data_IF_396785238320
#
_entry.id   IF_396785238320
#
_cell.length_a   1.000
_cell.length_b   1.000
_cell.length_c   1.000
_cell.angle_alpha   90.00
_cell.angle_beta   90.00
_cell.angle_gamma   90.00
#
_symmetry.space_group_name_H-M   'P 1'
#
loop_
_entity.id
_entity.type
_entity.pdbx_description
1 polymer ?
#
# COMPACT_ATOMS: atom_id res chain seq x y z
N UNK A 1 -54.68 16.37 17.98
CA UNK A 1 -53.99 15.46 18.05
C UNK A 1 -52.68 15.51 16.78
N UNK A 2 -51.52 15.21 16.76
CA UNK A 2 -50.40 15.11 16.03
C UNK A 2 -49.90 16.23 15.19
N UNK A 3 -49.40 16.92 15.65
CA UNK A 3 -47.94 17.73 15.09
C UNK A 3 -47.25 16.23 14.42
N UNK A 4 -46.27 16.93 13.49
CA UNK A 4 -45.20 16.67 12.53
C UNK A 4 -44.50 17.35 11.02
N UNK A 5 -44.27 18.56 11.77
CA UNK A 5 -43.13 19.32 10.21
C UNK A 5 -42.17 18.91 10.66
N UNK A 6 -41.55 18.40 9.70
CA UNK A 6 -40.14 17.73 9.31
C UNK A 6 -38.78 19.12 9.14
N UNK A 7 -37.90 19.17 9.62
CA UNK A 7 -36.59 20.30 9.21
C UNK A 7 -36.14 20.35 7.87
N UNK A 8 -35.75 21.45 7.15
CA UNK A 8 -35.84 21.87 6.17
C UNK A 8 -34.46 21.42 6.04
N UNK A 9 -34.48 21.22 4.25
CA UNK A 9 -33.17 20.63 3.30
C UNK A 9 -32.16 21.76 3.37
N UNK A 10 -32.48 22.96 3.01
CA UNK A 10 -31.71 24.18 3.03
C UNK A 10 -30.73 24.05 4.55
N UNK A 11 -31.23 23.86 5.56
CA UNK A 11 -30.46 24.29 6.93
C UNK A 11 -29.15 23.25 7.04
N UNK A 12 -29.70 22.13 6.45
CA UNK A 12 -28.28 21.54 6.16
C UNK A 12 -27.22 21.49 5.49
N UNK A 13 -27.97 21.76 4.39
CA UNK A 13 -27.09 22.38 3.24
C UNK A 13 -25.90 23.62 3.53
N UNK A 14 -26.57 24.63 4.46
CA UNK A 14 -26.27 25.87 4.66
C UNK A 14 -24.53 25.26 5.24
N UNK A 15 -25.61 24.10 6.65
CA UNK A 15 -24.41 23.91 7.81
C UNK A 15 -23.67 23.21 7.05
N UNK A 16 -23.28 22.17 6.19
CA UNK A 16 -22.33 21.87 5.26
C UNK A 16 -21.52 22.87 4.48
N UNK A 17 -21.97 23.94 3.96
CA UNK A 17 -21.01 24.83 3.54
C UNK A 17 -20.27 25.50 4.56
N UNK A 18 -20.76 25.89 5.81
CA UNK A 18 -20.04 26.60 6.69
C UNK A 18 -19.01 25.84 7.30
N UNK A 19 -19.54 24.59 7.65
CA UNK A 19 -17.99 23.79 8.04
C UNK A 19 -17.11 23.45 6.66
N UNK A 20 -17.37 23.47 5.45
CA UNK A 20 -16.36 23.77 4.51
C UNK A 20 -15.48 24.93 4.45
N UNK A 21 -16.20 26.30 4.51
CA UNK A 21 -15.81 27.33 5.09
C UNK A 21 -15.05 27.36 6.01
N UNK A 22 -15.25 27.07 7.14
CA UNK A 22 -14.72 27.14 8.36
C UNK A 22 -13.55 25.95 8.00
N UNK A 23 -13.40 25.52 7.66
CA UNK A 23 -12.46 24.38 7.44
C UNK A 23 -11.41 24.51 6.33
N UNK A 24 -11.62 25.74 5.25
CA UNK A 24 -11.10 26.20 4.48
C UNK A 24 -10.02 27.90 4.71
N UNK A 25 -10.54 28.25 5.80
CA UNK A 25 -9.92 29.11 6.76
C UNK A 25 -9.00 28.35 7.77
N UNK A 26 -9.07 27.58 8.21
CA UNK A 26 -8.39 27.12 9.16
C UNK A 26 -7.10 26.08 8.42
N UNK A 27 -7.49 25.77 7.40
CA UNK A 27 -6.70 25.28 5.85
C UNK A 27 -5.41 26.41 5.69
N UNK A 28 -6.20 27.84 5.18
CA UNK A 28 -5.10 28.73 5.30
C UNK A 28 -4.53 29.33 5.69
N UNK A 29 -4.67 29.36 7.34
CA UNK A 29 -4.24 29.49 8.73
C UNK A 29 -3.26 28.73 9.36
N UNK A 30 -3.51 26.89 8.85
CA UNK A 30 -2.71 26.39 8.95
C UNK A 30 -1.07 26.17 8.08
N UNK A 31 -1.57 26.62 7.35
CA UNK A 31 -0.51 27.01 5.63
C UNK A 31 0.77 28.32 6.44
N UNK A 32 -0.27 29.50 7.41
CA UNK A 32 0.57 30.47 7.02
C UNK A 32 0.97 31.00 8.38
N UNK A 33 0.75 30.50 9.78
CA UNK A 33 0.58 30.96 10.87
C UNK A 33 2.19 30.66 11.43
N UNK A 34 3.18 31.58 11.37
CA UNK A 34 3.77 31.12 11.83
C UNK A 34 3.87 31.43 13.68
N UNK A 35 5.06 30.59 14.34
CA UNK A 35 4.68 29.94 15.92
C UNK A 35 4.69 31.36 16.26
N UNK A 36 3.74 31.82 16.80
CA UNK A 36 3.42 33.55 17.67
C UNK A 36 1.86 34.19 17.25
N UNK A 37 1.28 33.73 16.42
CA UNK A 37 0.10 34.23 15.75
C UNK A 37 -0.38 34.09 16.90
N UNK A 38 -1.76 35.31 17.06
CA UNK A 38 -2.71 35.24 17.95
C UNK A 38 -3.78 34.01 17.39
N UNK A 39 -4.26 33.37 18.29
CA UNK A 39 -5.64 32.19 18.09
C UNK A 39 -6.83 33.08 17.41
N UNK A 40 -7.48 32.80 16.20
CA UNK A 40 -8.17 32.97 15.35
C UNK A 40 -9.79 33.19 16.50
N UNK A 41 -10.46 34.16 15.84
CA UNK A 41 -11.31 34.40 16.90
C UNK A 41 -12.66 33.19 17.17
N UNK A 42 -12.88 32.54 16.46
CA UNK A 42 -13.49 31.30 16.13
C UNK A 42 -12.65 29.67 17.24
N UNK A 43 -11.52 30.04 17.08
CA UNK A 43 -10.73 29.38 18.11
C UNK A 43 -10.80 29.75 19.51
N UNK A 44 -10.45 31.06 19.83
CA UNK A 44 -10.81 31.32 21.11
C UNK A 44 -12.27 30.99 21.45
N UNK A 45 -13.68 31.16 20.75
CA UNK A 45 -14.60 30.84 21.20
C UNK A 45 -14.55 29.25 21.23
N UNK A 46 -13.93 28.50 20.73
CA UNK A 46 -13.94 27.38 21.13
C UNK A 46 -13.65 26.84 22.45
N UNK A 47 -12.45 27.79 22.93
CA UNK A 47 -11.59 27.17 23.75
C UNK A 47 -12.65 27.38 25.18
N UNK A 48 -13.27 29.31 24.81
CA UNK A 48 -14.51 30.02 25.71
C UNK A 48 -15.30 28.32 26.32
N UNK A 49 -15.84 27.98 24.85
CA UNK A 49 -17.09 26.56 25.66
C UNK A 49 -15.91 25.82 26.29
N UNK A 50 -14.95 25.25 26.35
CA UNK A 50 -14.30 24.06 26.62
C UNK A 50 -14.05 24.34 27.76
N UNK A 51 -13.69 25.35 28.04
CA UNK A 51 -13.31 25.81 29.52
C UNK A 51 -14.70 25.84 30.28
N UNK A 52 -15.83 26.19 30.02
CA UNK A 52 -17.44 26.04 30.35
C UNK A 52 -17.24 24.29 30.67
N UNK A 53 -17.58 23.89 29.55
CA UNK A 53 -17.67 22.17 29.49
C UNK A 53 -16.56 21.92 30.81
N UNK A 54 -15.57 22.22 30.61
CA UNK A 54 -14.37 21.73 31.71
C UNK A 54 -15.07 21.43 33.43
N UNK A 55 -15.42 22.96 33.50
CA UNK A 55 -16.04 23.42 34.62
C UNK A 55 -16.77 23.00 34.92
N UNK A 56 -17.47 22.24 34.16
CA UNK A 56 -19.30 21.81 34.52
C UNK A 56 -18.66 20.68 34.94
N UNK A 57 -17.62 19.53 34.23
CA UNK A 57 -17.44 18.01 34.54
C UNK A 57 -16.67 18.08 35.48
N UNK A 58 -16.59 19.12 36.44
CA UNK A 58 -15.75 19.23 37.51
C UNK A 58 -16.53 19.44 38.80
N UNK A 59 -17.75 20.49 38.70
CA UNK A 59 -18.79 21.33 39.41
C UNK A 59 -19.70 20.68 40.24
N UNK A 60 -19.74 19.26 40.23
CA UNK A 60 -20.81 18.43 40.80
C UNK A 60 -19.87 17.44 41.98
N UNK A 61 -18.90 17.72 42.61
CA UNK A 61 -18.41 17.20 43.63
C UNK A 61 -17.13 16.09 43.40
N UNK A 62 -17.85 15.04 41.82
CA UNK A 62 -16.33 14.08 41.24
C UNK A 62 -16.73 14.46 39.98
N UNK A 63 -15.25 13.93 39.13
CA UNK A 63 -14.90 14.26 37.84
C UNK A 63 -16.12 13.85 36.77
N UNK A 64 -16.75 14.06 35.93
CA UNK A 64 -17.62 13.39 35.04
C UNK A 64 -16.79 12.87 33.52
N UNK A 65 -16.43 11.40 33.57
CA UNK A 65 -15.77 10.86 32.84
C UNK A 65 -15.73 11.34 31.27
N UNK A 66 -15.29 11.75 30.50
CA UNK A 66 -15.99 11.78 28.76
C UNK A 66 -15.60 10.09 28.41
N UNK A 67 -16.85 9.56 28.04
CA UNK A 67 -17.42 8.55 27.28
C UNK A 67 -17.40 8.16 25.85
N UNK A 68 -16.80 7.46 25.04
CA UNK A 68 -16.27 6.18 25.65
C UNK A 68 -14.96 6.26 26.17
N UNK A 69 -14.37 5.77 26.99
CA UNK A 69 -12.87 5.82 27.09
C UNK A 69 -12.23 4.50 26.44
N UNK A 70 -10.64 5.54 25.28
CA UNK A 70 -10.55 4.96 24.75
C UNK A 70 -9.09 4.67 25.35
N UNK A 71 -8.03 3.57 24.86
CA UNK A 71 -6.96 3.62 25.30
C UNK A 71 -5.97 4.45 24.09
N UNK A 72 -5.22 5.22 24.97
CA UNK A 72 -4.21 6.25 23.90
C UNK A 72 -3.54 5.30 22.90
N UNK A 73 -3.76 6.43 21.48
CA UNK A 73 -3.25 6.26 20.16
C UNK A 73 -1.95 5.69 20.08
N UNK A 74 -1.03 5.15 20.29
CA UNK A 74 0.56 5.34 19.73
C UNK A 74 0.60 6.48 18.79
N UNK A 75 -0.05 6.19 17.75
CA UNK A 75 0.37 7.09 16.47
C UNK A 75 0.35 8.69 17.09
N UNK A 76 -0.56 8.97 18.24
CA UNK A 76 -0.54 10.68 18.51
C UNK A 76 -0.23 10.94 19.63
N UNK A 77 1.36 9.77 20.28
CA UNK A 77 2.44 9.72 20.81
C UNK A 77 1.68 9.67 22.62
N UNK A 78 1.16 8.72 22.52
CA UNK A 78 0.31 8.46 23.45
C UNK A 78 -0.72 9.70 24.25
N UNK A 79 -0.84 10.61 23.78
CA UNK A 79 -1.80 11.96 24.25
C UNK A 79 -3.07 11.58 24.30
N UNK A 80 -3.60 12.45 25.57
CA UNK A 80 -5.04 11.47 26.18
C UNK A 80 -5.66 13.27 25.95
N UNK A 81 -7.00 13.11 26.58
CA UNK A 81 -7.82 13.96 25.89
C UNK A 81 -7.45 14.72 27.64
N UNK A 82 -7.69 16.28 27.81
CA UNK A 82 -7.84 17.30 28.63
C UNK A 82 -8.71 16.50 29.57
N UNK A 83 -8.52 16.61 31.29
CA UNK A 83 -9.28 17.02 32.16
C UNK A 83 -9.24 18.03 32.75
N UNK A 84 -8.19 18.52 33.19
CA UNK A 84 -8.59 19.51 34.00
C UNK A 84 -8.39 21.20 33.18
N UNK A 85 -8.41 22.41 33.89
CA UNK A 85 -8.73 23.19 32.98
C UNK A 85 -6.99 23.55 33.30
N UNK A 86 -6.17 23.61 33.90
CA UNK A 86 -4.72 23.54 33.86
C UNK A 86 -4.42 22.83 32.46
N UNK A 87 -4.71 21.52 32.20
CA UNK A 87 -4.20 20.69 31.34
C UNK A 87 -4.58 21.62 29.87
N UNK A 88 -6.31 22.13 30.04
CA UNK A 88 -6.55 22.51 28.73
C UNK A 88 -6.10 24.00 28.47
N UNK A 89 -5.52 24.62 29.26
CA UNK A 89 -4.99 26.10 29.01
C UNK A 89 -3.25 25.54 28.35
N UNK A 90 -2.52 24.95 29.44
CA UNK A 90 -1.05 24.16 28.58
C UNK A 90 -1.41 23.62 27.36
N UNK A 91 -2.65 23.23 26.72
CA UNK A 91 -2.71 22.22 25.57
C UNK A 91 -2.41 23.97 24.79
N UNK A 92 -3.67 24.93 25.04
CA UNK A 92 -3.88 26.34 24.45
C UNK A 92 -2.29 26.93 23.60
N UNK A 93 -1.15 26.63 24.60
CA UNK A 93 -0.23 27.54 24.90
C UNK A 93 0.92 26.90 23.02
N UNK A 94 0.33 25.28 22.42
CA UNK A 94 1.35 24.79 21.49
C UNK A 94 0.31 24.47 20.30
N UNK A 95 0.05 25.53 19.56
CA UNK A 95 -0.91 24.78 18.27
C UNK A 95 -0.71 23.11 17.82
N UNK A 96 0.39 22.35 18.24
CA UNK A 96 0.60 21.00 17.69
C UNK A 96 -0.04 20.51 19.02
N UNK A 97 -0.34 20.48 20.41
CA UNK A 97 -1.17 19.85 21.28
C UNK A 97 -2.29 20.42 20.99
N UNK A 98 -2.90 21.47 20.54
CA UNK A 98 -4.50 21.92 20.56
C UNK A 98 -5.08 21.07 19.23
N UNK A 99 -4.47 21.01 18.48
CA UNK A 99 -4.76 20.04 16.85
C UNK A 99 -4.91 18.65 17.36
N UNK A 100 -3.59 18.38 18.61
CA UNK A 100 -4.25 16.72 18.78
C UNK A 100 -5.24 16.43 19.63
N UNK A 101 -5.80 17.43 20.45
CA UNK A 101 -6.64 17.30 21.39
C UNK A 101 -8.07 17.17 20.28
N UNK A 102 -8.17 18.25 19.22
CA UNK A 102 -9.19 18.54 18.18
C UNK A 102 -9.27 16.75 17.66
N UNK A 103 -8.29 16.15 16.98
CA UNK A 103 -7.99 14.66 16.99
C UNK A 103 -8.50 13.37 17.65
N UNK A 104 -7.95 13.80 19.83
CA UNK A 104 -8.82 13.08 20.10
C UNK A 104 -10.01 12.93 20.98
N UNK A 105 -10.67 14.42 20.35
CA UNK A 105 -12.10 14.69 20.65
C UNK A 105 -12.82 14.10 19.37
N UNK A 106 -12.44 13.85 18.83
CA UNK A 106 -12.88 13.81 17.29
C UNK A 106 -13.13 11.68 17.15
N UNK A 107 -11.98 11.63 17.42
CA UNK A 107 -12.35 10.20 17.66
C UNK A 107 -12.73 9.67 18.75
N UNK A 108 -13.49 10.09 20.12
CA UNK A 108 -14.09 9.64 20.50
C UNK A 108 -15.59 10.09 20.30
N UNK A 109 -15.62 11.34 19.81
CA UNK A 109 -17.16 11.45 19.40
C UNK A 109 -17.42 10.68 18.17
N UNK A 110 -17.26 11.00 16.81
CA UNK A 110 -17.60 10.69 16.13
C UNK A 110 -17.14 8.86 16.13
N UNK A 111 -15.89 8.40 16.70
CA UNK A 111 -15.43 6.77 16.74
C UNK A 111 -14.93 6.75 15.71
N UNK A 112 -13.72 5.52 15.66
CA UNK A 112 -12.53 5.29 14.54
C UNK A 112 -13.23 5.00 13.26
N UNK A 113 -14.38 4.71 13.13
CA UNK A 113 -15.26 4.19 11.81
C UNK A 113 -16.14 5.42 11.22
N UNK A 114 -16.16 6.56 11.59
CA UNK A 114 -16.35 7.76 11.12
C UNK A 114 -15.15 8.12 10.02
N UNK A 115 -16.24 8.71 8.84
CA UNK A 115 -15.53 9.00 7.55
C UNK A 115 -14.58 10.67 7.94
N UNK A 116 -14.95 11.14 8.75
CA UNK A 116 -14.40 11.99 9.15
C UNK A 116 -13.32 11.94 9.78
N UNK A 117 -13.17 10.98 10.91
CA UNK A 117 -12.43 10.53 11.82
C UNK A 117 -11.13 10.17 10.94
N UNK A 118 -11.08 9.42 10.22
CA UNK A 118 -10.28 8.95 8.88
C UNK A 118 -9.20 10.07 8.29
N UNK A 119 -10.44 11.20 7.85
CA UNK A 119 -10.03 12.13 7.19
C UNK A 119 -9.23 12.91 7.13
N UNK A 120 -9.68 13.19 8.81
CA UNK A 120 -8.75 14.46 9.78
C UNK A 120 -7.44 13.87 10.37
N UNK A 121 -7.31 12.80 10.35
CA UNK A 121 -5.92 11.50 10.60
C UNK A 121 -5.18 11.73 9.54
N UNK A 122 -5.66 11.59 7.98
CA UNK A 122 -4.93 11.95 6.84
C UNK A 122 -4.32 13.22 6.68
N UNK A 123 -5.53 14.12 6.58
CA UNK A 123 -5.06 15.63 6.78
C UNK A 123 -4.16 16.27 7.34
N UNK A 124 -4.02 15.92 9.15
CA UNK A 124 -3.32 16.20 10.03
C UNK A 124 -1.54 15.22 9.47
N UNK A 125 -1.79 14.12 8.98
CA UNK A 125 -0.70 13.35 8.13
C UNK A 125 0.16 14.32 7.07
N UNK A 126 -0.65 14.24 6.22
CA UNK A 126 -0.21 15.87 5.34
C UNK A 126 0.38 17.10 5.98
N UNK A 127 -0.15 18.00 6.65
CA UNK A 127 0.22 18.78 7.52
C UNK A 127 1.55 18.66 8.16
N UNK A 128 2.02 17.16 8.87
CA UNK A 128 3.08 17.30 9.33
C UNK A 128 4.40 16.84 8.05
N UNK A 129 3.58 16.21 7.34
CA UNK A 129 4.54 16.19 5.69
C UNK A 129 5.07 17.35 5.26
N UNK A 130 4.37 18.28 5.08
CA UNK A 130 4.48 19.62 4.51
C UNK A 130 5.44 20.64 5.93
N UNK A 131 5.33 19.66 7.31
CA UNK A 131 6.30 20.47 8.29
C UNK A 131 7.84 19.66 8.11
N UNK A 132 7.99 18.72 7.43
CA UNK A 132 8.80 18.18 7.35
C UNK A 132 8.84 16.73 8.97
N UNK A 133 7.89 16.54 9.25
CA UNK A 133 8.24 15.42 10.68
C UNK A 133 7.18 14.45 9.29
N UNK A 134 7.88 13.87 9.06
CA UNK A 134 7.54 12.77 8.23
C UNK A 134 7.18 11.62 9.29
N UNK A 135 7.61 11.13 10.06
CA UNK A 135 7.59 10.11 10.90
C UNK A 135 6.06 10.54 11.39
N UNK A 136 5.72 11.50 12.20
CA UNK A 136 4.24 11.56 12.41
C UNK A 136 3.30 11.84 11.73
N UNK A 137 3.87 11.87 10.32
CA UNK A 137 2.75 11.26 9.22
C UNK A 137 2.51 10.06 8.86
N UNK A 138 3.83 9.34 8.74
CA UNK A 138 4.04 7.77 8.58
C UNK A 138 2.83 6.75 9.74
N UNK A 139 3.12 7.55 11.07
CA UNK A 139 2.31 7.13 12.16
C UNK A 139 0.76 7.20 11.91
N UNK A 140 0.66 8.60 11.85
CA UNK A 140 -1.14 8.64 11.73
C UNK A 140 -1.72 7.89 10.34
N UNK A 141 -0.75 8.17 9.63
CA UNK A 141 -0.97 7.19 7.86
C UNK A 141 -1.16 5.88 8.04
N UNK A 142 -0.37 5.19 8.69
CA UNK A 142 -0.49 3.97 9.34
C UNK A 142 -1.54 3.58 10.40
N UNK A 143 -1.94 4.49 11.05
CA UNK A 143 -3.62 4.27 11.83
C UNK A 143 -4.67 4.61 11.16
N UNK A 144 -4.47 5.49 10.65
CA UNK A 144 -5.68 5.43 9.30
C UNK A 144 -5.85 4.10 8.47
N UNK A 145 -5.17 3.83 7.78
CA UNK A 145 -5.05 2.44 7.18
C UNK A 145 -5.13 1.60 7.75
N UNK A 146 -4.95 1.09 9.30
CA UNK A 146 -5.49 0.32 9.89
C UNK A 146 -7.32 0.61 10.10
N UNK A 147 -7.33 1.38 10.65
CA UNK A 147 -8.85 1.89 10.66
C UNK A 147 -9.96 1.12 9.50
N UNK A 148 -8.90 1.64 8.11
CA UNK A 148 -10.20 1.57 7.15
C UNK A 148 -9.96 0.20 6.62
N UNK A 149 -8.96 -0.81 7.38
CA UNK A 149 -9.03 -1.90 6.46
C UNK A 149 -10.09 -2.55 7.50
N UNK A 150 -10.02 -2.39 8.65
CA UNK A 150 -10.52 -3.11 9.91
C UNK A 150 -12.29 -2.99 9.36
N UNK A 151 -12.93 -1.67 8.73
CA UNK A 151 -13.68 -1.32 8.45
C UNK A 151 -14.38 -1.67 7.20
N UNK A 152 -13.48 -1.09 5.94
CA UNK A 152 -14.12 -1.00 4.59
C UNK A 152 -13.26 -2.05 4.01
N UNK A 153 -12.55 -2.89 4.56
CA UNK A 153 -11.34 -3.78 3.79
C UNK A 153 -10.19 -3.12 2.58
N UNK A 154 -9.30 -4.08 2.20
CA UNK A 154 -8.62 -3.38 1.41
C UNK A 154 -8.90 -3.07 -0.31
N UNK A 155 -10.35 -3.84 -0.58
CA UNK A 155 -10.89 -3.31 -1.81
C UNK A 155 -11.87 -2.24 -1.65
N UNK A 156 -11.72 -1.04 -0.85
CA UNK A 156 -12.76 -0.28 -0.62
C UNK A 156 -11.72 0.95 -1.68
N UNK A 157 -11.73 2.01 -2.55
CA UNK A 157 -10.96 2.47 -3.03
C UNK A 157 -10.55 3.59 -2.19
N UNK A 158 -11.14 4.15 -1.11
CA UNK A 158 -10.64 5.19 -0.27
C UNK A 158 -9.27 4.20 0.96
N UNK A 159 -9.48 3.04 1.05
CA UNK A 159 -8.46 2.38 1.85
C UNK A 159 -7.68 1.97 0.90
N UNK A 160 -7.37 1.55 -0.09
CA UNK A 160 -6.16 1.65 -1.02
C UNK A 160 -5.52 2.68 -1.31
N UNK A 161 -6.51 3.79 -1.57
CA UNK A 161 -5.61 5.65 -1.96
C UNK A 161 -4.44 5.65 -0.64
N UNK A 162 -5.75 5.31 0.32
CA UNK A 162 -4.21 5.58 1.58
C UNK A 162 -2.94 4.66 1.57
N UNK A 163 -3.13 3.51 1.39
CA UNK A 163 -2.23 2.68 1.10
C UNK A 163 -1.09 3.06 -0.19
N UNK A 164 -1.91 3.84 -1.20
CA UNK A 164 -0.85 4.04 -2.14
C UNK A 164 -0.10 5.68 -1.65
N UNK A 165 -1.07 6.29 -0.65
CA UNK A 165 -0.27 7.61 -0.35
C UNK A 165 0.44 7.59 0.55
N UNK A 166 0.85 6.42 1.52
CA UNK A 166 1.60 6.04 2.33
C UNK A 166 2.90 5.13 2.07
N UNK A 167 2.53 4.44 1.76
CA UNK A 167 3.41 3.54 0.14
C UNK A 167 4.11 4.87 -0.51
N UNK A 168 3.74 5.83 -1.11
CA UNK A 168 4.45 6.70 -1.83
C UNK A 168 5.60 7.52 -0.90
N UNK A 169 4.93 7.92 -0.09
CA UNK A 169 5.45 8.75 1.30
C UNK A 169 6.83 8.09 1.45
N UNK A 170 6.81 6.97 1.90
CA UNK A 170 8.13 5.94 2.15
C UNK A 170 8.97 5.97 1.07
N UNK A 171 8.26 5.49 -0.22
CA UNK A 171 9.43 5.78 -1.13
C UNK A 171 9.94 6.81 -1.25
N UNK A 172 9.35 8.17 -1.25
CA UNK A 172 9.84 9.08 -1.40
C UNK A 172 11.14 9.64 -0.40
N UNK A 173 10.59 9.47 1.08
CA UNK A 173 11.19 9.42 2.19
C UNK A 173 13.15 8.34 1.72
N UNK A 174 12.78 7.38 1.54
CA UNK A 174 14.14 6.25 0.97
C UNK A 174 14.44 6.69 0.23
N UNK A 175 14.53 7.33 -1.18
CA UNK A 175 15.03 7.95 -2.21
C UNK A 175 15.75 9.16 -1.70
N UNK A 176 15.39 9.49 -0.77
CA UNK A 176 16.24 11.15 -0.43
C UNK A 176 15.58 12.39 -1.19
N UNK A 177 14.38 11.97 -1.76
CA UNK A 177 13.92 13.26 -2.41
C UNK A 177 13.12 14.18 -1.47
N UNK A 178 13.19 13.70 0.26
CA UNK A 178 12.26 14.74 1.39
C UNK A 178 13.58 15.20 1.99
N UNK A 179 13.54 16.56 1.83
CA UNK A 179 14.20 17.06 2.73
C UNK A 179 14.25 16.38 4.60
N UNK A 180 15.13 16.42 5.06
CA UNK A 180 15.00 16.39 6.31
C UNK A 180 14.30 15.05 6.54
N UNK A 181 14.80 13.72 5.99
CA UNK A 181 13.62 13.11 5.62
C UNK A 181 14.89 11.29 6.50
N UNK A 182 15.93 11.86 6.92
CA UNK A 182 16.93 11.47 7.02
C UNK A 182 16.79 9.58 8.09
N UNK A 183 17.12 8.61 7.37
CA UNK A 183 17.27 7.27 8.32
C UNK A 183 15.02 7.05 8.17
N UNK A 184 14.90 7.57 7.52
CA UNK A 184 13.16 7.39 7.01
C UNK A 184 12.84 6.18 6.07
N UNK A 185 12.09 5.77 5.70
CA UNK A 185 11.01 5.01 6.95
C UNK A 185 12.37 3.75 7.57
N UNK A 186 11.43 4.14 9.21
CA UNK A 186 11.94 2.77 9.81
C UNK A 186 11.90 1.41 9.65
N UNK A 187 12.24 0.63 9.56
CA UNK A 187 11.96 -1.22 9.26
C UNK A 187 10.87 -1.56 9.87
N UNK A 188 10.27 -1.25 10.98
CA UNK A 188 9.04 -1.20 12.12
C UNK A 188 8.06 -0.69 11.30
N UNK A 189 8.43 0.52 10.19
CA UNK A 189 7.14 1.06 10.17
C UNK A 189 6.42 0.25 8.45
N UNK A 190 7.72 0.07 8.36
CA UNK A 190 7.33 -0.45 6.68
C UNK A 190 6.89 -1.74 6.95
N UNK A 191 7.27 -2.43 8.23
CA UNK A 191 6.58 -3.77 8.52
C UNK A 191 5.58 -4.00 8.68
N UNK A 192 5.15 -3.03 9.59
CA UNK A 192 3.59 -2.73 9.73
C UNK A 192 2.82 -2.51 9.09
N UNK A 193 3.53 -1.80 7.62
CA UNK A 193 1.94 -0.97 6.75
C UNK A 193 2.74 -3.23 5.80
N UNK A 194 3.68 -3.66 5.38
CA UNK A 194 3.64 -4.66 5.31
C UNK A 194 2.32 -6.00 5.20
N UNK A 195 2.18 -5.89 7.06
CA UNK A 195 1.27 -6.47 7.57
C UNK A 195 0.05 -6.57 6.86
N UNK A 196 -0.56 -4.74 7.38
CA UNK A 196 -1.37 -4.42 6.61
C UNK A 196 -1.89 -4.70 5.71
N UNK A 197 -1.39 -4.88 4.69
CA UNK A 197 -1.44 -5.26 3.08
C UNK A 197 -1.34 -7.22 2.92
N UNK A 198 -0.20 -7.59 3.70
CA UNK A 198 0.06 -8.75 3.54
C UNK A 198 -1.42 -9.87 3.86
N UNK A 199 -1.64 -9.58 4.97
CA UNK A 199 -2.45 -10.30 5.55
C UNK A 199 -4.04 -9.94 4.94
N UNK A 200 -4.46 -9.22 4.49
CA UNK A 200 -5.54 -8.87 4.02
C UNK A 200 -5.58 -9.25 2.65
N UNK A 201 -5.03 -9.15 1.78
CA UNK A 201 -4.60 -9.70 0.48
C UNK A 201 -5.20 -11.06 0.32
N UNK A 202 -5.34 -11.75 0.74
CA UNK A 202 -5.53 -13.40 0.36
C UNK A 202 -7.15 -13.11 0.98
N UNK A 203 -7.78 -13.01 1.87
CA UNK A 203 -9.13 -12.52 2.00
C UNK A 203 -9.94 -11.59 1.13
N UNK A 204 -9.09 -11.10 0.11
CA UNK A 204 -9.11 -9.91 -0.52
C UNK A 204 -9.82 -10.74 -2.05
N UNK A 205 -8.68 -11.69 -2.34
CA UNK A 205 -8.55 -12.63 -3.57
C UNK A 205 -9.27 -13.08 -3.83
N UNK A 206 -9.85 -13.82 -2.19
CA UNK A 206 -10.89 -14.93 -2.29
C UNK A 206 -12.65 -14.58 -2.72
N UNK A 207 -12.78 -12.97 -2.11
CA UNK A 207 -14.16 -12.61 -2.57
C UNK A 207 -14.14 -12.10 -3.62
N UNK A 208 -13.18 -11.57 -4.44
CA UNK A 208 -13.04 -11.37 -5.73
C UNK A 208 -13.80 -12.22 -6.48
N UNK A 209 -13.50 -13.83 -6.33
CA UNK A 209 -13.95 -15.02 -7.03
C UNK A 209 -15.28 -14.91 -7.17
N UNK A 210 -15.94 -14.25 -6.11
CA UNK A 210 -17.37 -14.30 -5.67
C UNK A 210 -17.80 -13.39 -6.58
N UNK A 211 -19.53 -14.73 -7.38
CA UNK A 211 -20.01 -13.88 -8.03
C UNK A 211 -21.22 -12.85 -7.52
N UNK A 212 -21.72 -11.68 -8.23
CA UNK A 212 -20.99 -10.99 -9.17
C UNK A 212 -19.45 -10.19 -9.15
N UNK A 213 -18.65 -10.59 -10.40
CA UNK A 213 -17.12 -9.73 -10.21
C UNK A 213 -17.40 -8.46 -10.60
N UNK A 214 -17.12 -7.80 -9.73
CA UNK A 214 -16.99 -5.94 -10.03
C UNK A 214 -15.38 -5.60 -10.26
N UNK A 215 -15.62 -4.83 -11.48
CA UNK A 215 -13.95 -4.48 -11.92
C UNK A 215 -13.52 -3.73 -11.28
N UNK A 216 -14.59 -2.84 -10.48
CA UNK A 216 -13.55 -1.35 -9.90
C UNK A 216 -12.91 -1.93 -8.81
N UNK A 217 -13.53 -3.28 -8.04
CA UNK A 217 -12.28 -3.90 -6.61
C UNK A 217 -11.65 -4.72 -7.28
N UNK A 218 -11.61 -5.10 -8.26
CA UNK A 218 -10.60 -5.64 -9.10
C UNK A 218 -9.24 -4.87 -9.15
N UNK A 219 -9.56 -3.73 -9.84
CA UNK A 219 -8.72 -2.58 -10.31
C UNK A 219 -7.96 -2.02 -8.99
N UNK A 220 -8.86 -2.01 -7.37
CA UNK A 220 -8.40 -1.44 -6.48
C UNK A 220 -7.57 -2.70 -6.03
N UNK A 221 -8.05 -3.89 -5.73
CA UNK A 221 -6.79 -5.13 -5.41
C UNK A 221 -5.67 -4.93 -6.11
N UNK A 222 -5.55 -4.74 -7.49
CA UNK A 222 -4.59 -4.69 -8.68
C UNK A 222 -3.40 -3.63 -7.71
N UNK A 223 -4.22 -2.01 -7.48
CA UNK A 223 -3.44 -1.60 -6.83
C UNK A 223 -2.76 -1.67 -5.36
N UNK A 224 -3.54 -2.25 -4.54
CA UNK A 224 -3.18 -2.91 -3.51
C UNK A 224 -1.36 -3.90 -3.70
N UNK A 225 -1.74 -4.95 -4.82
CA UNK A 225 -0.47 -5.86 -4.99
C UNK A 225 0.06 -4.66 -5.77
N UNK A 226 0.10 -4.10 -6.04
CA UNK A 226 1.53 -2.92 -6.55
C UNK A 226 1.82 -2.07 -5.39
N UNK A 227 1.11 -1.64 -4.12
CA UNK A 227 1.31 -1.66 -3.32
C UNK A 227 2.60 -2.35 -2.20
N UNK A 228 1.99 -3.53 -2.22
CA UNK A 228 2.64 -4.80 -1.40
C UNK A 228 4.15 -5.01 -1.55
N UNK A 229 4.41 -5.23 -3.09
CA UNK A 229 5.42 -5.48 -4.28
C UNK A 229 6.71 -3.77 -3.83
N UNK A 230 6.13 -2.72 -3.42
CA UNK A 230 6.96 -1.62 -3.20
C UNK A 230 7.07 -1.46 -2.07
N UNK A 231 6.45 -2.30 -0.91
CA UNK A 231 6.76 -2.29 0.28
C UNK A 231 7.77 -3.58 0.80
N UNK A 232 7.52 -4.78 -0.38
CA UNK A 232 9.05 -5.61 -0.21
C UNK A 232 10.14 -5.03 -0.78
N UNK A 233 10.29 -3.83 -1.60
CA UNK A 233 11.37 -3.31 -2.11
C UNK A 233 11.84 -2.59 -0.96
N UNK A 234 10.89 -1.64 -0.21
CA UNK A 234 11.78 -0.64 1.20
C UNK A 234 11.65 -2.21 1.90
N UNK A 235 11.55 -3.01 2.08
CA UNK A 235 11.82 -4.21 3.44
C UNK A 235 13.83 -4.41 3.09
N UNK A 236 13.59 -5.16 1.81
CA UNK A 236 14.31 -5.52 1.42
C UNK A 236 15.83 -4.67 1.47
N UNK A 237 15.30 -3.33 1.28
CA UNK A 237 16.41 -2.18 1.31
C UNK A 237 16.40 -2.05 2.78
N UNK A 238 15.82 -2.01 3.60
CA UNK A 238 15.85 -1.47 4.97
C UNK A 238 16.42 -2.66 6.34
N UNK A 239 16.39 -4.23 6.01
CA UNK A 239 16.67 -5.36 6.72
C UNK A 239 18.00 -5.27 6.76
N UNK A 240 18.97 -4.64 7.62
CA UNK A 240 19.90 -4.93 7.65
C UNK A 240 20.97 -6.01 8.25
N UNK A 241 19.99 -6.49 9.54
CA UNK A 241 20.76 -7.61 10.48
C UNK A 241 20.28 -8.81 9.45
N UNK A 242 20.76 -10.10 9.89
CA UNK A 242 20.21 -11.54 9.44
C UNK A 242 19.24 -11.65 10.14
N UNK A 243 18.81 -11.54 11.44
CA UNK A 243 17.62 -11.27 12.52
C UNK A 243 16.33 -11.17 11.37
N UNK A 244 16.74 -9.80 11.02
CA UNK A 244 15.59 -8.87 10.35
C UNK A 244 15.35 -9.54 8.60
N UNK A 245 16.34 -10.15 8.32
CA UNK A 245 16.25 -10.73 6.90
C UNK A 245 15.75 -12.23 6.94
N UNK A 246 15.43 -12.72 7.87
CA UNK A 246 14.54 -13.90 8.25
C UNK A 246 13.73 -13.82 8.31
N UNK A 247 13.20 -12.70 9.27
CA UNK A 247 11.84 -12.12 9.81
C UNK A 247 11.09 -11.83 8.08
N UNK A 248 11.28 -10.74 7.80
CA UNK A 248 11.18 -10.14 6.01
C UNK A 248 10.44 -11.71 5.11
N UNK A 249 11.89 -12.32 4.83
CA UNK A 249 11.92 -13.41 4.66
C UNK A 249 10.41 -15.10 4.93
N UNK A 250 10.15 -14.57 6.25
CA UNK A 250 9.11 -15.55 7.01
C UNK A 250 7.56 -14.59 6.47
N UNK A 251 7.61 -13.58 6.46
CA UNK A 251 6.21 -12.48 5.68
C UNK A 251 6.63 -13.09 4.22
N UNK A 252 7.55 -12.81 3.46
CA UNK A 252 7.13 -12.96 2.17
C UNK A 252 6.95 -14.34 1.72
N UNK A 253 7.66 -15.49 2.69
CA UNK A 253 6.63 -16.92 2.26
C UNK A 253 5.43 -17.17 2.38
N UNK A 254 5.19 -16.72 3.77
CA UNK A 254 3.61 -16.67 4.04
C UNK A 254 2.67 -16.22 2.57
N UNK A 255 2.69 -14.81 2.47
CA UNK A 255 2.55 -14.40 1.15
C UNK A 255 2.86 -15.22 -0.38
N UNK A 256 3.69 -15.47 -0.07
CA UNK A 256 4.27 -16.12 -1.38
C UNK A 256 2.60 -17.75 -1.71
N UNK A 257 2.66 -18.02 0.01
CA UNK A 257 1.88 -19.46 -0.06
C UNK A 257 0.29 -19.25 0.05
N UNK A 258 -0.10 -18.24 0.16
CA UNK A 258 -1.29 -17.79 -0.17
C UNK A 258 -1.77 -17.46 -1.90
N UNK A 259 -1.25 -17.17 -2.64
CA UNK A 259 -1.07 -17.41 -4.03
C UNK A 259 -1.69 -16.10 -4.55
N UNK A 260 -1.78 -14.88 -3.76
CA UNK A 260 -2.13 -13.81 -4.51
C UNK A 260 -1.60 -13.24 -5.71
N UNK A 261 -2.76 -13.34 -6.74
CA UNK A 261 -2.22 -12.90 -8.19
C UNK A 261 -3.03 -11.61 -8.59
N UNK A 262 -2.59 -10.97 -9.41
CA UNK A 262 -3.88 -10.15 -9.95
C UNK A 262 -4.65 -10.57 -10.26
N UNK A 263 -6.24 -9.82 -10.44
CA UNK A 263 -7.27 -9.80 -10.53
C UNK A 263 -7.36 -9.84 -12.46
N UNK A 264 -6.73 -8.40 -12.79
CA UNK A 264 -6.78 -8.37 -14.21
C UNK A 264 -6.07 -8.96 -15.02
N UNK A 265 -4.77 -9.85 -14.70
CA UNK A 265 -3.63 -9.91 -15.61
C UNK A 265 -3.51 -11.68 -15.34
N UNK A 266 -3.67 -11.83 -14.03
CA UNK A 266 -3.19 -13.07 -13.22
C UNK A 266 -1.71 -12.92 -13.21
N UNK A 267 -1.16 -11.90 -12.52
CA UNK A 267 0.38 -11.71 -12.57
C UNK A 267 0.76 -12.19 -11.12
N UNK A 268 1.36 -12.76 -10.71
CA UNK A 268 2.07 -13.21 -9.57
C UNK A 268 3.32 -11.87 -9.39
N UNK A 269 3.33 -12.24 -7.61
CA UNK A 269 4.36 -10.99 -7.51
C UNK A 269 5.57 -11.08 -8.25
N UNK A 270 5.99 -11.64 -8.77
CA UNK A 270 7.09 -11.92 -9.84
C UNK A 270 6.86 -11.15 -10.68
N UNK A 271 5.65 -11.63 -11.61
CA UNK A 271 5.91 -10.98 -12.61
C UNK A 271 5.70 -9.77 -12.52
N UNK A 272 4.93 -8.60 -11.03
CA UNK A 272 4.98 -7.53 -10.95
C UNK A 272 6.29 -6.15 -10.81
N UNK A 273 7.12 -7.49 -10.07
CA UNK A 273 8.54 -7.03 -9.99
C UNK A 273 9.92 -7.03 -10.84
N UNK A 274 9.17 -7.48 -12.08
CA UNK A 274 10.02 -7.53 -13.47
C UNK A 274 9.16 -6.51 -14.21
N UNK A 275 8.57 -5.68 -13.85
CA UNK A 275 7.70 -4.91 -15.17
C UNK A 275 8.01 -3.26 -14.41
N UNK A 276 7.93 -2.49 -15.87
CA UNK A 276 7.95 -0.78 -15.34
C UNK A 276 6.96 -0.40 -15.20
N UNK A 277 5.97 -1.22 -15.52
CA UNK A 277 4.41 -0.72 -15.37
C UNK A 277 3.77 -0.76 -13.95
N UNK A 278 4.85 -1.61 -13.02
CA UNK A 278 4.43 -1.78 -11.60
C UNK A 278 5.11 -0.27 -10.74
N UNK A 279 4.31 0.65 -10.87
CA UNK A 279 4.28 1.73 -10.62
C UNK A 279 2.63 2.52 -9.72
N UNK A 280 3.11 3.27 -8.45
CA UNK A 280 2.38 3.51 -7.31
C UNK A 280 1.88 4.91 -8.14
N UNK A 281 0.48 5.41 -8.01
CA UNK A 281 0.16 6.43 -8.14
C UNK A 281 -0.66 7.16 -7.50
N UNK A 282 -0.21 8.58 -7.05
CA UNK A 282 -0.57 9.02 -5.47
C UNK A 282 -1.26 10.46 -6.20
N UNK A 283 -2.61 10.58 -5.70
CA UNK A 283 -3.28 12.13 -5.62
C UNK A 283 -2.38 13.21 -4.33
N UNK A 284 -2.20 12.65 -3.47
CA UNK A 284 -1.40 13.43 -2.43
C UNK A 284 -0.30 14.25 -2.38
N UNK A 285 0.41 13.87 -3.37
CA UNK A 285 1.47 14.33 -4.14
C UNK A 285 1.22 14.41 -5.51
N UNK A 286 1.19 16.06 -6.01
CA UNK A 286 1.31 16.18 -7.89
C UNK A 286 1.82 15.46 -8.26
N UNK A 287 1.85 14.88 -9.23
CA UNK A 287 2.29 13.98 -10.22
C UNK A 287 3.78 14.62 -10.65
N UNK A 288 3.94 15.63 -10.29
CA UNK A 288 5.49 16.83 -10.46
C UNK A 288 6.34 16.50 -10.13
N UNK A 289 6.52 15.41 -9.70
CA UNK A 289 7.74 14.45 -9.48
C UNK A 289 7.81 13.38 -10.02
N UNK A 290 8.64 13.82 -11.45
CA UNK A 290 9.27 12.22 -11.86
C UNK A 290 10.08 11.16 -11.20
N UNK A 291 9.43 10.70 -10.90
CA UNK A 291 9.80 9.63 -9.44
C UNK A 291 10.53 8.07 -10.20
N UNK A 292 11.77 8.15 -9.85
CA UNK A 292 12.29 7.17 -11.27
C UNK A 292 11.68 5.64 -10.25
N UNK A 293 10.79 4.87 -11.31
CA UNK A 293 10.26 3.86 -11.24
C UNK A 293 11.12 2.56 -10.24
N UNK A 294 10.97 2.49 -8.96
CA UNK A 294 11.88 1.25 -8.45
C UNK A 294 11.76 0.05 -8.92
N UNK A 295 10.83 0.02 -9.92
CA UNK A 295 10.80 -1.77 -11.01
C UNK A 295 11.36 -1.59 -12.52
N UNK A 296 12.06 -2.40 -12.99
CA UNK A 296 12.03 -3.87 -11.97
C UNK A 296 13.57 -4.02 -11.20
N UNK A 297 13.36 -4.95 -10.16
CA UNK A 297 14.33 -4.70 -9.20
C UNK A 297 14.79 -5.92 -9.10
N UNK A 298 16.54 -6.50 -9.30
CA UNK A 298 16.83 -7.53 -9.40
C UNK A 298 17.19 -7.91 -7.74
N UNK A 299 17.45 -7.05 -6.88
CA UNK A 299 16.88 -7.89 -5.29
C UNK A 299 16.01 -8.22 -4.81
N UNK A 300 14.56 -7.61 -5.37
CA UNK A 300 13.68 -7.78 -5.04
C UNK A 300 12.79 -9.54 -5.70
N UNK A 301 13.77 -9.72 -6.63
CA UNK A 301 13.45 -10.60 -7.69
C UNK A 301 14.13 -11.74 -6.53
N UNK A 302 15.46 -11.56 -6.53
CA UNK A 302 16.37 -12.40 -5.64
C UNK A 302 15.58 -12.88 -4.19
N UNK A 303 15.18 -11.88 -3.84
CA UNK A 303 14.31 -11.83 -2.05
C UNK A 303 12.97 -13.23 -2.60
N UNK A 304 12.36 -13.06 -3.58
CA UNK A 304 11.02 -13.40 -3.49
C UNK A 304 11.67 -14.73 -4.50
N UNK A 305 12.68 -15.20 -5.45
CA UNK A 305 13.10 -16.60 -5.53
C UNK A 305 13.52 -17.24 -4.10
N UNK A 306 14.33 -16.80 -3.36
CA UNK A 306 14.95 -17.38 -2.01
C UNK A 306 13.94 -17.52 -1.39
N UNK A 307 12.90 -17.39 -1.17
CA UNK A 307 11.68 -17.29 -0.46
C UNK A 307 10.76 -18.02 -1.16
N UNK A 308 11.15 -19.43 -2.42
CA UNK A 308 10.41 -20.66 -2.74
C UNK A 308 9.54 -19.44 -3.88
N UNK A 309 9.02 -18.06 -4.29
CA UNK A 309 8.56 -18.00 -5.53
C UNK A 309 8.88 -18.99 -6.81
N UNK A 310 7.95 -19.43 -7.19
CA UNK A 310 7.73 -20.37 -8.54
C UNK A 310 7.91 -19.40 -9.71
N UNK A 311 8.92 -19.42 -10.69
CA UNK A 311 9.43 -18.86 -11.74
C UNK A 311 8.79 -19.34 -12.88
N UNK A 312 8.13 -20.22 -12.79
CA UNK A 312 7.30 -20.93 -13.92
C UNK A 312 6.50 -20.93 -14.09
N UNK A 313 5.38 -19.89 -12.82
CA UNK A 313 3.90 -19.41 -13.33
C UNK A 313 3.71 -18.84 -14.54
N UNK A 314 2.53 -19.02 -15.05
CA UNK A 314 2.05 -18.24 -16.26
C UNK A 314 1.23 -17.77 -15.93
N UNK A 315 0.99 -16.21 -16.13
CA UNK A 315 0.10 -15.18 -16.35
C UNK A 315 -1.27 -15.51 -17.20
N UNK A 316 -2.65 -14.70 -17.32
CA UNK A 316 -3.33 -14.51 -18.03
C UNK A 316 -2.97 -14.57 -19.61
N UNK A 317 -2.37 -14.04 -19.91
CA UNK A 317 -1.27 -14.17 -21.00
C UNK A 317 -0.29 -15.22 -21.93
N UNK A 318 -0.14 -16.43 -20.85
CA UNK A 318 0.27 -17.27 -20.65
C UNK A 318 1.99 -16.99 -20.17
N UNK A 319 2.21 -15.71 -20.57
CA UNK A 319 3.55 -15.09 -20.09
C UNK A 319 3.67 -15.53 -18.99
N UNK A 320 5.62 -16.17 -18.49
CA UNK A 320 6.10 -15.81 -17.45
C UNK A 320 6.80 -14.40 -16.74
N UNK A 321 7.39 -14.68 -15.78
CA UNK A 321 8.11 -13.48 -15.06
C UNK A 321 9.52 -12.96 -16.77
N UNK A 322 9.94 -14.42 -16.78
CA UNK A 322 10.74 -14.26 -17.35
C UNK A 322 10.43 -13.38 -19.53
N UNK A 323 9.34 -13.66 -19.96
CA UNK A 323 8.67 -12.99 -20.66
C UNK A 323 8.76 -11.45 -20.36
N UNK A 324 8.22 -11.39 -19.25
CA UNK A 324 7.81 -9.73 -18.76
C UNK A 324 9.30 -9.10 -18.91
N UNK A 325 10.00 -9.85 -18.22
CA UNK A 325 11.75 -8.96 -17.83
C UNK A 325 12.63 -9.19 -19.24
N UNK A 326 11.79 -9.94 -20.43
CA UNK A 326 12.22 -9.86 -21.87
C UNK A 326 12.26 -8.56 -22.49
N UNK A 327 11.01 -8.16 -22.00
CA UNK A 327 10.34 -7.01 -22.95
C UNK A 327 11.66 -5.84 -23.16
N UNK A 328 11.58 -5.11 -24.16
CA UNK A 328 12.66 -4.49 -24.66
C UNK A 328 12.25 -3.09 -23.27
N UNK A 329 11.54 -2.73 -22.53
CA UNK A 329 11.47 -1.66 -21.45
C UNK A 329 11.56 -2.14 -20.28
N UNK A 330 11.61 -3.54 -20.16
CA UNK A 330 11.55 -4.15 -18.96
C UNK A 330 13.03 -4.62 -18.86
N UNK A 331 13.79 -4.72 -19.87
CA UNK A 331 15.26 -5.60 -20.36
C UNK A 331 16.54 -5.13 -19.72
N UNK A 332 16.57 -6.16 -18.68
CA UNK A 332 18.73 -5.92 -18.24
C UNK A 332 18.91 -7.50 -18.12
N UNK A 333 20.47 -7.52 -18.58
CA UNK A 333 21.07 -8.97 -18.44
C UNK A 333 20.66 -9.23 -16.98
N UNK A 334 20.91 -8.29 -16.10
CA UNK A 334 21.39 -9.13 -14.37
C UNK A 334 19.95 -9.79 -14.14
N UNK A 335 18.56 -8.93 -14.38
CA UNK A 335 17.05 -9.18 -13.95
C UNK A 335 16.88 -10.87 -14.83
N UNK A 336 17.44 -11.09 -16.24
CA UNK A 336 17.15 -12.56 -16.71
C UNK A 336 17.83 -13.36 -16.06
N UNK A 337 19.26 -12.95 -16.17
CA UNK A 337 19.90 -13.69 -15.19
C UNK A 337 20.03 -14.41 -14.15
N UNK A 338 19.24 -13.50 -12.63
CA UNK A 338 18.59 -13.82 -11.80
C UNK A 338 17.50 -15.01 -12.16
N UNK A 339 16.86 -14.88 -12.96
CA UNK A 339 15.49 -15.40 -13.02
C UNK A 339 15.73 -16.91 -13.73
N UNK A 340 16.84 -17.03 -14.55
CA UNK A 340 17.60 -18.06 -15.12
C UNK A 340 18.22 -18.90 -14.08
N UNK A 341 19.05 -18.30 -13.08
CA UNK A 341 19.42 -18.85 -11.91
C UNK A 341 18.21 -19.47 -11.05
N UNK A 342 16.76 -18.78 -10.78
CA UNK A 342 16.21 -19.37 -10.44
C UNK A 342 14.92 -20.35 -11.10
N UNK A 343 15.98 -20.77 -12.25
CA UNK A 343 15.23 -22.08 -13.00
C UNK A 343 14.24 -21.84 -13.64
N UNK A 344 14.07 -20.23 -14.76
CA UNK A 344 13.47 -19.83 -15.43
C UNK A 344 13.09 -20.78 -16.74
N UNK A 345 12.20 -21.51 -17.62
CA UNK A 345 12.49 -21.78 -18.87
C UNK A 345 12.42 -20.55 -19.82
N UNK A 346 13.33 -20.70 -21.20
CA UNK A 346 13.40 -20.38 -22.26
C UNK A 346 12.35 -20.17 -23.26
N UNK A 347 11.84 -21.32 -22.90
CA UNK A 347 11.54 -22.04 -24.45
C UNK A 347 9.95 -22.28 -24.45
N UNK A 348 9.16 -21.89 -23.11
CA UNK A 348 7.81 -21.88 -23.32
C UNK A 348 7.24 -20.87 -23.97
N UNK A 349 6.39 -21.16 -24.80
CA UNK A 349 5.67 -20.14 -26.27
C UNK A 349 4.33 -19.37 -25.38
N UNK A 350 4.34 -17.65 -25.28
CA UNK A 350 3.19 -17.31 -24.60
C UNK A 350 2.32 -17.70 -25.20
N UNK A 351 1.08 -16.88 -24.98
CA UNK A 351 -0.44 -16.96 -26.03
C UNK A 351 0.32 -16.15 -27.54
N UNK A 352 1.04 -15.82 -27.66
CA UNK A 352 1.16 -15.28 -28.81
C UNK A 352 2.15 -15.68 -29.96
N UNK A 353 2.71 -17.07 -29.12
CA UNK A 353 3.91 -17.98 -29.56
C UNK A 353 5.14 -17.77 -29.48
N UNK A 354 5.06 -16.05 -29.23
CA UNK A 354 6.95 -16.21 -28.26
C UNK A 354 7.71 -16.67 -27.52
N UNK A 355 8.53 -17.10 -27.44
CA UNK A 355 9.44 -17.91 -26.50
C UNK A 355 10.03 -16.64 -25.69
N UNK A 356 10.55 -16.99 -24.18
CA UNK A 356 11.59 -16.10 -23.67
C UNK A 356 12.54 -16.03 -24.26
N UNK A 357 13.30 -16.64 -24.99
CA UNK A 357 14.77 -17.22 -25.81
C UNK A 357 14.37 -15.98 -27.03
N UNK A 358 13.36 -15.86 -27.29
CA UNK A 358 13.45 -15.25 -29.23
C UNK A 358 13.43 -13.61 -28.24
N UNK A 359 12.26 -13.38 -27.60
CA UNK A 359 12.42 -11.93 -26.56
C UNK A 359 13.61 -11.82 -26.05
N UNK A 360 14.62 -12.34 -25.23
CA UNK A 360 15.37 -11.94 -25.21
C UNK A 360 16.95 -11.92 -26.44
N UNK A 361 17.01 -12.75 -27.12
CA UNK A 361 17.79 -12.40 -28.51
C UNK A 361 17.47 -11.15 -29.33
N UNK A 362 16.12 -10.70 -29.36
CA UNK A 362 15.63 -9.28 -30.12
C UNK A 362 16.20 -8.13 -29.20
N UNK A 363 16.82 -8.20 -27.53
CA UNK A 363 17.33 -7.09 -27.27
C UNK A 363 18.72 -7.05 -28.01
N UNK A 364 19.02 -5.53 -28.53
CA UNK A 364 20.13 -5.56 -28.66
C UNK A 364 21.28 -5.52 -28.09
N UNK A 365 21.35 -5.00 -26.88
CA UNK A 365 22.15 -5.61 -25.72
C UNK A 365 22.41 -6.54 -24.93
N UNK A 366 21.66 -7.88 -25.54
CA UNK A 366 21.43 -8.92 -24.92
C UNK A 366 22.69 -9.47 -24.58
N UNK A 367 23.64 -9.85 -23.20
CA UNK A 367 24.34 -10.90 -23.39
C UNK A 367 24.33 -12.11 -22.28
N UNK A 368 23.09 -12.33 -22.73
CA UNK A 368 22.44 -13.86 -22.12
C UNK A 368 22.54 -14.69 -23.02
N UNK A 369 23.35 -15.17 -23.04
CA UNK A 369 24.08 -17.08 -23.56
C UNK A 369 22.67 -17.38 -23.37
N UNK A 370 21.93 -17.62 -24.33
CA UNK A 370 20.68 -18.39 -24.15
C UNK A 370 20.61 -20.22 -24.29
N UNK A 371 21.61 -19.98 -24.77
CA UNK A 371 22.06 -22.10 -24.94
C UNK A 371 22.28 -22.78 -23.89
N UNK A 372 23.14 -21.69 -22.93
CA UNK A 372 23.69 -22.19 -21.77
C UNK A 372 22.63 -22.44 -20.96
N UNK A 373 21.55 -22.98 -21.05
CA UNK A 373 20.07 -22.18 -20.22
C UNK A 373 19.18 -22.85 -20.38
N UNK A 374 19.47 -24.00 -22.05
CA UNK A 374 18.52 -24.63 -22.75
C UNK A 374 19.15 -26.06 -22.37
N UNK A 375 18.09 -26.91 -21.66
CA UNK A 375 18.27 -28.13 -21.45
C UNK A 375 17.67 -29.12 -22.56
N UNK A 376 18.84 -30.50 -22.94
CA UNK A 376 18.03 -31.56 -23.78
C UNK A 376 16.86 -32.04 -23.25
N UNK A 377 16.05 -32.19 -22.37
CA UNK A 377 14.95 -32.78 -22.07
C UNK A 377 13.95 -31.09 -23.15
N UNK A 378 14.09 -29.99 -22.63
CA UNK A 378 13.85 -29.08 -23.42
C UNK A 378 13.46 -29.12 -25.07
N UNK A 379 14.92 -29.60 -25.69
CA UNK A 379 15.08 -29.73 -27.02
C UNK A 379 14.22 -30.81 -27.49
N UNK A 380 14.38 -32.02 -26.86
CA UNK A 380 13.37 -32.89 -27.24
C UNK A 380 12.02 -32.24 -27.27
N UNK A 381 11.54 -32.27 -25.98
CA UNK A 381 9.90 -31.50 -26.03
C UNK A 381 9.50 -30.99 -27.12
N UNK A 382 10.08 -29.94 -27.68
CA UNK A 382 9.85 -28.94 -28.87
C UNK A 382 9.82 -29.67 -29.98
N UNK A 383 11.49 -30.55 -30.29
CA UNK A 383 11.62 -31.92 -31.34
C UNK A 383 10.55 -32.57 -31.46
N UNK A 384 10.12 -32.42 -30.52
CA UNK A 384 8.86 -33.24 -30.68
C UNK A 384 7.45 -33.02 -30.81
N UNK A 385 7.07 -32.26 -30.32
CA UNK A 385 6.13 -30.48 -30.33
C UNK A 385 5.89 -30.51 -32.08
N UNK A 386 6.95 -30.39 -32.54
CA UNK A 386 7.11 -29.77 -33.88
C UNK A 386 7.10 -30.94 -35.16
N UNK A 387 7.33 -32.71 -34.25
CA UNK A 387 7.22 -33.55 -35.50
C UNK A 387 5.40 -33.83 -35.63
N UNK A 388 4.33 -32.71 -34.77
CA UNK A 388 3.09 -33.05 -35.00
C UNK A 388 3.00 -34.64 -35.12
N UNK A 389 3.13 -35.70 -34.48
CA UNK A 389 3.08 -36.79 -34.29
C UNK A 389 2.20 -36.64 -33.15
N UNK A 390 1.18 -37.91 -33.11
CA UNK A 390 0.50 -38.42 -32.24
C UNK A 390 1.33 -39.04 -31.42
N UNK A 391 0.95 -38.79 -30.09
CA UNK A 391 1.42 -39.41 -28.76
C UNK A 391 0.91 -40.62 -28.44
N UNK A 392 0.92 -41.67 -28.52
CA UNK A 392 0.14 -42.81 -27.75
C UNK A 392 -0.01 -42.06 -25.92
N UNK A 393 -1.23 -42.80 -25.95
CA UNK A 393 -1.51 -41.83 -24.37
C UNK A 393 -0.67 -42.51 -23.33
N UNK A 394 0.11 -44.03 -23.29
CA UNK A 394 1.02 -45.01 -22.99
C UNK A 394 2.71 -44.47 -23.00
N UNK A 395 2.70 -43.38 -24.12
CA UNK A 395 4.21 -43.82 -24.13
C UNK A 395 5.14 -42.78 -23.75
N UNK A 396 4.26 -41.93 -22.75
CA UNK A 396 4.94 -41.20 -21.99
C UNK A 396 4.76 -41.49 -20.29
N UNK A 397 5.43 -41.76 -19.56
CA UNK A 397 4.99 -40.98 -17.89
C UNK A 397 4.15 -39.64 -17.94
N UNK A 398 3.19 -39.30 -16.86
CA UNK A 398 1.99 -38.19 -16.93
C UNK A 398 3.43 -37.01 -16.82
N UNK A 399 4.48 -37.12 -15.73
CA UNK A 399 5.47 -36.02 -15.73
C UNK A 399 6.32 -35.79 -16.75
N UNK A 400 6.23 -36.56 -17.82
CA UNK A 400 6.94 -36.29 -19.19
C UNK A 400 5.78 -35.32 -20.05
N UNK A 401 4.14 -35.96 -19.70
CA UNK A 401 3.46 -35.17 -20.39
C UNK A 401 3.19 -33.61 -20.05
N UNK A 402 2.94 -33.51 -18.83
CA UNK A 402 2.80 -32.19 -17.74
C UNK A 402 4.20 -31.21 -18.55
N UNK A 403 5.53 -31.65 -18.39
CA UNK A 403 6.81 -31.27 -19.00
C UNK A 403 6.49 -30.88 -20.28
N UNK A 404 5.65 -31.85 -21.14
CA UNK A 404 5.44 -31.27 -22.85
C UNK A 404 4.41 -30.42 -22.94
N UNK A 405 3.32 -30.59 -22.41
CA UNK A 405 2.52 -29.57 -21.76
C UNK A 405 2.85 -27.70 -21.47
N UNK A 406 4.06 -27.84 -20.72
CA UNK A 406 4.67 -26.69 -20.65
C UNK A 406 5.08 -25.87 -21.93
N UNK A 407 5.68 -26.79 -23.03
CA UNK A 407 6.04 -26.23 -24.55
C UNK A 407 5.19 -26.03 -25.13
N UNK A 408 3.65 -26.21 -25.24
CA UNK A 408 2.39 -26.41 -26.19
C UNK A 408 2.64 -24.76 -25.98
N UNK A 409 2.14 -24.36 -27.27
CA UNK A 409 1.82 -23.03 -27.38
C UNK A 409 0.18 -22.72 -27.04
#
# INVERSE_FOLDING_TARGET
MWEGGGPSTSKQADAARQHDALFHELMQECRHSAPGARLSAKMRTALERYRRATAIRHGGGAYIPKRPVRAPAPALGGAREWRSLAELEAAATDMDALRTQSLLVVARVLGPDHKDTVFRLMYRGASYADAFRYQRCIDLWSWALQLRIEKDSLLSSDTCHTACALTRLMLDAASGRLERARGLPALGDVLRVFRLLADELPACRRLLRARPVFKAQADTFDRALRCVTHVLYLLQARAATAAERRGVAAGVRALLAADVRSASTGDTLLHLCVSRLNVIRSTYFADELDAAPVFPHAGVVRLLLACGADVRVRNEARSTALHVAAIPYNFSTELVAVLLAGGAHLDQPNKFGDSPAELVALNRGSRVRVLQHVTLACLAARALLRARRPLPPHALPKTLLDFLDLHRA
#
